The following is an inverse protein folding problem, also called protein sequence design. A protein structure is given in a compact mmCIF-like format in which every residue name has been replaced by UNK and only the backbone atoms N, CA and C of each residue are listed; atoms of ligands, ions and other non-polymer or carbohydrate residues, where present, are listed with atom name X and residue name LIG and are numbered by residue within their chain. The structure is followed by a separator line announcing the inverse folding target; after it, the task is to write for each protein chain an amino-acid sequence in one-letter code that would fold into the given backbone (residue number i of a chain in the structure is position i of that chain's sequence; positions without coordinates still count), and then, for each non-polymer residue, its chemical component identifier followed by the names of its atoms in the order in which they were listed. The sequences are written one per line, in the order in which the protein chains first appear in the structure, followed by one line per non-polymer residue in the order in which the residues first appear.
data_IF_957448716604
#
_entry.id   IF_957448716604
#
_cell.length_a   1.000
_cell.length_b   1.000
_cell.length_c   1.000
_cell.angle_alpha   90.00
_cell.angle_beta   90.00
_cell.angle_gamma   90.00
#
_symmetry.space_group_name_H-M   'P 1'
#
loop_
_entity.id
_entity.type
_entity.pdbx_description
1 polymer ?
#
# COMPACT_ATOMS: atom_id res chain seq x y z
N UNK A 1 -19.10 47.46 0.40
CA UNK A 1 -19.54 46.34 0.91
C UNK A 1 -19.90 45.18 -0.04
N UNK A 2 -19.17 44.04 0.04
CA UNK A 2 -19.91 42.87 -0.46
C UNK A 2 -20.33 42.24 0.40
N UNK A 3 -22.16 42.17 0.54
CA UNK A 3 -22.10 41.24 1.79
C UNK A 3 -22.39 39.69 1.41
N UNK A 4 -21.10 39.66 2.67
CA UNK A 4 -21.11 37.84 2.68
C UNK A 4 -22.61 36.95 3.01
N UNK A 5 -22.78 36.34 2.20
CA UNK A 5 -24.15 35.34 2.55
C UNK A 5 -23.51 34.39 3.47
N UNK A 6 -24.47 34.03 4.69
CA UNK A 6 -24.77 33.39 5.09
C UNK A 6 -24.70 31.98 4.62
N UNK A 7 -23.47 30.98 5.20
CA UNK A 7 -23.79 29.36 4.36
C UNK A 7 -24.92 28.62 4.61
N UNK A 8 -25.74 27.77 4.30
CA UNK A 8 -26.46 27.05 4.56
C UNK A 8 -25.93 25.93 4.90
N UNK A 9 -26.23 25.99 6.31
CA UNK A 9 -26.13 24.21 6.39
C UNK A 9 -26.72 23.38 5.81
N UNK A 10 -26.74 22.07 5.07
CA UNK A 10 -27.33 20.94 4.54
C UNK A 10 -26.34 19.89 5.62
N UNK A 11 -27.35 19.64 6.82
CA UNK A 11 -26.94 18.57 7.69
C UNK A 11 -27.14 16.78 6.79
N UNK A 12 -25.78 16.70 5.90
CA UNK A 12 -26.46 15.34 5.36
C UNK A 12 -26.86 14.55 6.00
N UNK A 13 -28.03 13.41 6.02
CA UNK A 13 -28.33 12.47 6.94
C UNK A 13 -29.45 13.20 7.84
N UNK A 14 -30.37 12.86 7.52
CA UNK A 14 -31.97 12.93 8.35
C UNK A 14 -31.69 11.67 9.12
N UNK A 15 -31.75 11.69 10.59
CA UNK A 15 -32.09 10.29 10.99
C UNK A 15 -32.59 9.70 10.62
N UNK A 16 -33.71 9.66 9.60
CA UNK A 16 -34.77 8.17 9.04
C UNK A 16 -33.57 7.53 7.95
N UNK A 17 -32.65 8.32 7.23
CA UNK A 17 -31.75 7.73 6.13
C UNK A 17 -30.96 6.43 7.16
N UNK A 18 -30.35 6.72 8.14
CA UNK A 18 -29.64 6.72 8.93
C UNK A 18 -30.10 5.11 9.45
N UNK A 19 -31.55 5.64 9.51
CA UNK A 19 -31.86 4.36 10.37
C UNK A 19 -32.60 3.15 8.61
N UNK A 20 -32.37 3.70 8.04
CA UNK A 20 -32.85 2.85 6.26
C UNK A 20 -31.88 2.46 6.27
N UNK A 21 -30.31 3.25 5.80
CA UNK A 21 -29.29 2.05 5.90
C UNK A 21 -28.91 1.07 7.01
N UNK A 22 -29.16 1.06 8.33
CA UNK A 22 -28.57 -0.12 8.63
C UNK A 22 -29.93 -1.34 8.92
N UNK A 23 -31.01 -0.78 8.94
CA UNK A 23 -32.01 -1.87 7.76
C UNK A 23 -31.30 -2.00 6.62
N UNK A 24 -30.70 -1.82 5.58
CA UNK A 24 -30.81 -2.27 4.55
C UNK A 24 -28.85 -3.08 4.34
N UNK A 25 -28.38 -2.82 5.77
CA UNK A 25 -26.88 -3.44 6.34
C UNK A 25 -27.35 -4.94 7.23
N UNK A 26 -28.71 -4.80 7.64
CA UNK A 26 -28.90 -5.74 8.42
C UNK A 26 -29.76 -6.93 7.56
N UNK A 27 -30.41 -6.28 6.47
CA UNK A 27 -30.94 -7.16 5.53
C UNK A 27 -30.38 -7.85 5.16
N UNK A 28 -29.10 -7.25 4.42
CA UNK A 28 -27.82 -7.89 3.00
C UNK A 28 -27.20 -8.64 4.53
N UNK A 29 -26.80 -8.91 5.69
CA UNK A 29 -25.80 -9.61 6.08
C UNK A 29 -26.94 -11.16 6.71
N UNK A 30 -28.45 -10.86 6.90
CA UNK A 30 -29.09 -11.55 7.35
C UNK A 30 -28.86 -12.27 5.80
N UNK A 31 -29.13 -11.87 4.63
CA UNK A 31 -29.31 -12.54 2.99
C UNK A 31 -28.45 -13.36 3.23
N UNK A 32 -27.04 -13.08 3.13
CA UNK A 32 -25.80 -13.16 3.49
C UNK A 32 -25.78 -14.97 4.28
N UNK A 33 -25.80 -14.48 5.76
CA UNK A 33 -25.97 -15.64 6.41
C UNK A 33 -26.93 -16.57 5.85
N UNK A 34 -28.26 -16.59 5.34
CA UNK A 34 -28.77 -17.52 4.86
C UNK A 34 -28.57 -18.07 3.65
N UNK A 35 -27.73 -17.40 2.19
CA UNK A 35 -26.94 -17.61 1.66
C UNK A 35 -26.00 -18.61 1.53
N UNK A 36 -24.75 -18.48 2.76
CA UNK A 36 -24.43 -19.35 3.40
C UNK A 36 -24.99 -20.81 3.96
N UNK A 37 -25.49 -20.35 4.71
CA UNK A 37 -25.83 -21.98 5.03
C UNK A 37 -27.33 -22.35 4.25
N UNK A 38 -27.37 -22.36 3.16
CA UNK A 38 -27.89 -22.58 2.03
C UNK A 38 -26.61 -23.42 1.66
N UNK A 39 -25.77 -22.72 1.27
CA UNK A 39 -24.64 -23.49 0.38
C UNK A 39 -23.73 -24.51 1.45
N UNK A 40 -23.98 -24.53 2.92
CA UNK A 40 -23.48 -25.28 3.80
C UNK A 40 -24.54 -26.91 3.62
N UNK A 41 -25.51 -26.31 4.00
CA UNK A 41 -26.51 -27.44 3.33
C UNK A 41 -26.39 -28.28 2.22
N UNK A 42 -26.14 -27.66 1.17
CA UNK A 42 -25.72 -27.84 -0.06
C UNK A 42 -24.52 -29.23 0.09
N UNK A 43 -23.36 -28.83 0.38
CA UNK A 43 -21.97 -29.46 0.46
C UNK A 43 -21.80 -30.82 1.29
N UNK A 44 -23.40 -30.72 2.59
CA UNK A 44 -23.48 -31.44 3.45
C UNK A 44 -24.32 -32.82 3.09
N UNK A 45 -24.84 -32.36 1.97
CA UNK A 45 -25.81 -33.07 0.71
C UNK A 45 -24.96 -33.94 -0.33
N UNK A 46 -24.23 -33.28 -0.39
CA UNK A 46 -23.06 -34.09 -1.87
C UNK A 46 -22.17 -35.36 -1.19
N UNK A 47 -21.45 -35.36 0.03
CA UNK A 47 -20.35 -36.28 0.75
C UNK A 47 -21.51 -37.74 1.49
N UNK A 48 -23.16 -38.05 0.93
CA UNK A 48 -23.19 -39.25 0.95
C UNK A 48 -23.78 -39.65 -0.34
N UNK A 49 -22.96 -40.47 -0.65
CA UNK A 49 -23.23 -41.56 -1.85
C UNK A 49 -21.76 -42.49 -2.43
N UNK A 50 -22.05 -43.84 -1.22
CA UNK A 50 -20.71 -45.15 -1.76
C UNK A 50 -20.09 -45.14 -0.14
N UNK A 51 -20.41 -45.81 0.78
CA UNK A 51 -20.43 -47.53 0.73
C UNK A 51 -19.00 -47.90 0.44
N UNK A 52 -18.69 -49.30 1.27
CA UNK A 52 -19.26 -49.93 2.07
C UNK A 52 -18.40 -50.83 3.04
N UNK A 53 -18.95 -50.77 4.21
CA UNK A 53 -18.33 -51.37 5.50
C UNK A 53 -17.05 -53.27 5.52
N UNK A 54 -16.25 -53.48 5.84
CA UNK A 54 -15.78 -54.85 6.15
C UNK A 54 -14.59 -54.37 7.31
N UNK A 55 -15.44 -55.13 8.75
CA UNK A 55 -14.49 -55.28 9.75
C UNK A 55 -13.57 -56.87 10.22
N UNK A 56 -12.73 -57.12 10.72
CA UNK A 56 -12.45 -57.94 11.24
C UNK A 56 -10.91 -58.62 10.47
N UNK A 57 -9.50 -58.70 11.12
CA UNK A 57 -9.21 -59.30 12.60
C UNK A 57 -8.15 -59.49 12.97
N UNK A 58 -7.74 -59.31 14.44
CA UNK A 58 -6.41 -59.60 15.09
C UNK A 58 -5.17 -59.03 15.24
N UNK A 59 -4.74 -58.24 16.65
CA UNK A 59 -4.00 -58.43 17.85
C UNK A 59 -2.68 -58.88 17.82
N UNK A 60 -1.82 -57.66 18.10
CA UNK A 60 -0.76 -58.33 19.63
C UNK A 60 0.44 -58.93 19.08
N UNK A 61 1.79 -57.98 19.24
CA UNK A 61 2.60 -58.20 20.49
C UNK A 61 3.72 -57.34 20.34
N UNK A 62 4.07 -57.28 21.93
CA UNK A 62 4.74 -56.03 22.70
C UNK A 62 5.89 -56.48 22.52
N UNK A 63 7.39 -54.95 22.49
CA UNK A 63 8.37 -54.87 23.42
C UNK A 63 9.09 -55.78 23.55
N UNK A 64 10.58 -56.29 23.69
CA UNK A 64 10.79 -55.20 24.52
C UNK A 64 12.75 -54.93 24.09
N UNK A 65 13.46 -54.15 23.94
CA UNK A 65 15.15 -54.03 24.77
C UNK A 65 16.02 -53.12 24.29
N UNK A 66 16.43 -52.02 25.30
CA UNK A 66 17.28 -51.22 25.37
C UNK A 66 18.79 -51.40 25.28
N UNK A 67 19.52 -50.51 23.85
CA UNK A 67 20.87 -50.47 24.23
C UNK A 67 21.04 -49.32 24.29
N UNK A 68 21.56 -48.46 25.07
CA UNK A 68 22.35 -46.73 25.17
C UNK A 68 24.11 -46.84 24.91
N UNK A 69 24.55 -46.14 24.16
CA UNK A 69 25.47 -45.25 24.60
C UNK A 69 26.27 -44.74 23.11
N UNK A 70 27.36 -43.71 22.93
CA UNK A 70 26.95 -42.38 24.25
C UNK A 70 26.78 -41.22 23.17
N UNK A 71 26.57 -39.93 23.74
CA UNK A 71 26.37 -38.96 23.28
C UNK A 71 27.29 -38.06 22.91
N UNK A 72 27.54 -37.95 21.75
CA UNK A 72 28.56 -37.09 20.96
C UNK A 72 27.73 -36.26 19.85
N UNK A 73 28.44 -35.08 20.39
CA UNK A 73 27.89 -33.55 20.19
C UNK A 73 28.85 -33.43 18.81
N UNK A 74 28.26 -33.71 17.35
CA UNK A 74 28.19 -33.22 15.90
C UNK A 74 26.99 -32.22 15.78
N UNK A 75 27.49 -31.09 15.26
CA UNK A 75 26.53 -30.12 15.07
C UNK A 75 25.91 -30.92 13.67
N UNK A 76 25.01 -30.89 13.64
CA UNK A 76 24.43 -31.17 12.54
C UNK A 76 23.91 -30.06 11.37
N UNK A 77 24.48 -29.06 10.90
CA UNK A 77 23.84 -28.30 9.95
C UNK A 77 22.90 -29.18 9.06
N UNK A 78 21.92 -29.24 9.51
CA UNK A 78 20.84 -29.49 8.52
C UNK A 78 20.84 -28.42 7.14
N UNK A 79 21.46 -29.15 6.15
CA UNK A 79 21.39 -28.23 5.19
C UNK A 79 19.93 -27.96 4.62
N UNK A 80 19.47 -26.79 4.01
CA UNK A 80 18.60 -26.61 3.90
C UNK A 80 17.90 -26.75 2.74
N UNK A 81 17.15 -28.42 1.77
CA UNK A 81 17.28 -29.06 1.19
C UNK A 81 16.06 -27.56 0.60
N UNK A 82 16.74 -26.74 -0.25
CA UNK A 82 15.52 -25.82 -1.53
C UNK A 82 13.97 -26.46 -1.65
N UNK A 83 13.05 -25.79 -1.96
CA UNK A 83 11.37 -26.20 -1.92
C UNK A 83 11.75 -26.27 -3.55
N UNK A 84 11.33 -27.28 -4.15
CA UNK A 84 11.62 -27.61 -5.61
C UNK A 84 10.82 -26.59 -6.31
N UNK A 85 11.92 -26.14 -7.45
CA UNK A 85 12.38 -24.88 -8.19
C UNK A 85 12.43 -23.98 -7.82
N UNK A 86 12.87 -23.92 -6.93
CA UNK A 86 14.07 -22.81 -5.82
C UNK A 86 15.36 -23.01 -6.05
N UNK A 87 15.62 -24.15 -6.83
CA UNK A 87 17.80 -24.51 -7.33
C UNK A 87 18.19 -23.25 -7.65
N UNK A 88 19.47 -23.41 -7.18
CA UNK A 88 20.24 -22.80 -8.16
C UNK A 88 21.35 -23.29 -8.31
N UNK A 89 22.22 -23.11 -9.83
CA UNK A 89 23.34 -23.57 -9.98
C UNK A 89 24.15 -23.29 -9.31
N UNK A 90 24.49 -22.39 -8.71
CA UNK A 90 25.49 -21.57 -7.53
C UNK A 90 25.44 -22.06 -6.24
N UNK A 91 26.38 -22.58 -5.68
CA UNK A 91 26.37 -21.89 -3.80
C UNK A 91 26.73 -20.94 -3.16
N UNK A 92 25.93 -20.50 -2.55
CA UNK A 92 26.43 -19.06 -1.76
C UNK A 92 27.10 -19.66 -0.58
N UNK A 93 28.19 -18.37 -0.49
CA UNK A 93 28.77 -18.09 0.55
C UNK A 93 28.00 -17.84 2.14
N UNK A 94 28.69 -18.77 2.85
CA UNK A 94 27.56 -18.69 4.34
C UNK A 94 26.94 -16.82 4.76
N UNK A 95 27.67 -15.91 4.23
CA UNK A 95 27.24 -14.85 4.88
C UNK A 95 26.00 -13.90 3.03
N UNK A 96 25.91 -14.98 2.18
CA UNK A 96 24.97 -14.61 1.64
C UNK A 96 23.79 -15.38 1.24
N UNK A 97 22.69 -15.04 1.02
CA UNK A 97 21.35 -15.72 0.81
C UNK A 97 21.36 -15.88 -0.90
N UNK A 98 20.27 -17.12 -1.12
CA UNK A 98 19.81 -17.57 -2.52
C UNK A 98 18.44 -16.88 -2.66
N UNK A 99 18.42 -16.49 -4.53
CA UNK A 99 17.22 -15.97 -4.65
C UNK A 99 17.35 -16.51 -5.75
N UNK A 100 16.11 -16.39 -6.51
CA UNK A 100 15.62 -16.73 -7.46
C UNK A 100 14.29 -16.40 -7.66
N UNK A 101 14.05 -15.02 -9.04
CA UNK A 101 13.16 -14.18 -8.80
C UNK A 101 13.07 -14.18 -10.42
N UNK A 102 11.28 -14.78 -11.09
CA UNK A 102 10.42 -14.84 -12.56
C UNK A 102 9.60 -14.15 -12.03
N UNK A 103 9.59 -13.43 -13.45
CA UNK A 103 8.13 -12.63 -13.42
C UNK A 103 7.13 -13.67 -14.52
N UNK A 104 5.81 -13.29 -14.37
CA UNK A 104 5.55 -14.03 -15.35
C UNK A 104 5.77 -14.03 -17.30
N UNK A 105 4.98 -14.57 -17.86
CA UNK A 105 4.78 -14.56 -19.32
C UNK A 105 3.83 -14.65 -19.77
N UNK A 106 2.91 -14.00 -20.21
CA UNK A 106 1.82 -13.82 -20.69
C UNK A 106 0.76 -13.99 -19.52
N UNK A 107 -0.13 -14.93 -19.99
CA UNK A 107 -1.28 -14.81 -18.75
C UNK A 107 -1.78 -16.12 -18.19
N UNK A 108 -0.88 -17.10 -18.67
CA UNK A 108 -0.92 -18.48 -18.04
C UNK A 108 0.33 -18.70 -17.90
N UNK A 109 1.85 -18.43 -17.35
CA UNK A 109 2.80 -18.67 -16.74
C UNK A 109 2.89 -17.62 -16.04
N UNK A 110 2.92 -17.96 -14.64
CA UNK A 110 3.03 -17.06 -13.42
C UNK A 110 4.11 -17.14 -13.12
N UNK A 111 4.11 -15.98 -12.51
CA UNK A 111 5.51 -15.51 -11.59
C UNK A 111 5.87 -16.52 -10.40
N UNK A 112 7.17 -16.55 -10.12
CA UNK A 112 7.78 -17.47 -9.39
C UNK A 112 8.61 -16.64 -8.58
N UNK A 113 8.81 -16.19 -7.16
CA UNK A 113 9.74 -15.90 -6.19
C UNK A 113 10.12 -16.77 -5.08
N UNK A 114 11.52 -17.43 -5.17
CA UNK A 114 12.17 -17.79 -3.83
C UNK A 114 12.74 -16.80 -2.93
N UNK A 115 13.01 -16.95 -2.38
CA UNK A 115 14.33 -16.54 -1.08
C UNK A 115 14.78 -17.13 -0.35
N UNK A 116 15.95 -17.35 0.02
CA UNK A 116 16.64 -18.41 0.90
C UNK A 116 15.97 -19.82 0.67
N UNK A 117 16.11 -20.47 -0.44
CA UNK A 117 15.58 -21.77 -0.59
C UNK A 117 14.25 -22.34 -0.60
N UNK A 118 13.55 -21.37 0.04
CA UNK A 118 12.35 -21.47 -0.01
C UNK A 118 11.38 -20.71 -1.00
N UNK A 119 10.21 -21.00 -1.37
CA UNK A 119 9.12 -20.92 -2.50
C UNK A 119 8.27 -20.00 -2.30
N UNK A 120 7.85 -18.65 -1.85
CA UNK A 120 7.05 -17.92 -1.62
C UNK A 120 5.82 -17.57 -2.34
N UNK A 121 6.15 -17.08 -4.09
CA UNK A 121 5.51 -17.06 -4.90
C UNK A 121 5.54 -17.57 -6.19
N UNK A 122 4.30 -18.65 -5.77
CA UNK A 122 4.23 -19.82 -7.43
C UNK A 122 2.54 -20.23 -7.43
N UNK A 123 2.26 -20.69 -8.18
CA UNK A 123 0.38 -20.90 -8.60
C UNK A 123 0.77 -22.37 -8.03
N UNK A 124 1.41 -23.32 -7.40
CA UNK A 124 1.53 -24.13 -6.77
C UNK A 124 1.12 -24.19 -5.13
N UNK A 125 1.19 -23.09 -4.81
CA UNK A 125 1.23 -22.59 -3.21
C UNK A 125 -0.52 -23.04 -2.75
N UNK A 126 -0.54 -23.31 -1.40
CA UNK A 126 -2.21 -23.88 -1.36
C UNK A 126 -2.56 -22.36 -1.42
N UNK A 127 -1.97 -21.03 -0.61
CA UNK A 127 -2.67 -19.85 -0.80
C UNK A 127 -1.86 -19.05 -1.50
N UNK A 128 -1.68 -19.25 -2.80
CA UNK A 128 -1.67 -18.40 -3.44
C UNK A 128 -2.13 -17.43 -4.19
N UNK A 129 -2.19 -15.95 -4.13
CA UNK A 129 -2.91 -15.11 -4.21
C UNK A 129 -2.57 -14.09 -5.59
N UNK A 130 -1.46 -15.03 -6.57
CA UNK A 130 -1.16 -14.68 -7.69
C UNK A 130 -2.39 -13.78 -8.39
N UNK A 131 -2.29 -12.48 -9.11
CA UNK A 131 -3.07 -12.15 -10.10
C UNK A 131 -2.42 -11.16 -11.19
N UNK A 132 -2.43 -10.78 -11.92
CA UNK A 132 -2.04 -9.64 -13.01
C UNK A 132 -1.54 -8.55 -12.02
N UNK A 133 -0.45 -7.69 -12.74
CA UNK A 133 -0.01 -6.92 -12.02
C UNK A 133 1.42 -7.08 -11.35
N UNK A 134 1.99 -6.20 -10.08
CA UNK A 134 3.10 -6.51 -9.38
C UNK A 134 2.81 -7.55 -8.09
N UNK A 135 3.38 -8.64 -7.92
CA UNK A 135 3.50 -9.28 -7.28
C UNK A 135 4.66 -9.33 -6.24
N UNK A 136 4.26 -9.12 -4.98
CA UNK A 136 5.75 -8.79 -4.34
C UNK A 136 5.58 -10.03 -2.88
N UNK A 137 7.17 -9.58 -2.12
CA UNK A 137 7.44 -10.26 -1.05
C UNK A 137 8.42 -9.46 -0.24
N UNK A 138 7.93 -8.60 0.72
CA UNK A 138 8.97 -7.72 1.76
C UNK A 138 9.37 -8.69 2.92
N UNK A 139 10.85 -8.90 3.01
CA UNK A 139 11.55 -9.53 4.06
C UNK A 139 12.06 -8.38 4.76
N UNK A 140 11.76 -8.86 6.33
CA UNK A 140 12.62 -7.85 7.13
C UNK A 140 14.27 -7.80 7.12
N UNK A 141 15.19 -6.81 6.45
CA UNK A 141 16.42 -6.60 6.53
C UNK A 141 17.64 -7.20 7.30
N UNK A 142 16.84 -7.47 9.12
CA UNK A 142 17.63 -7.97 9.74
C UNK A 142 17.59 -9.10 10.09
N UNK A 143 16.40 -10.10 10.40
CA UNK A 143 16.55 -11.37 10.30
C UNK A 143 15.83 -12.22 9.25
N UNK A 144 15.46 -11.77 8.44
CA UNK A 144 15.11 -12.50 7.12
C UNK A 144 13.63 -12.98 6.83
N UNK A 145 13.15 -12.99 7.92
CA UNK A 145 11.49 -13.10 8.18
C UNK A 145 10.96 -12.54 7.32
N UNK A 146 9.80 -13.54 6.30
CA UNK A 146 8.57 -12.67 5.42
C UNK A 146 7.77 -12.06 6.64
N UNK A 147 7.73 -10.78 6.01
CA UNK A 147 6.91 -9.99 6.14
C UNK A 147 5.72 -9.59 6.07
N UNK A 148 5.20 -9.79 4.49
CA UNK A 148 4.13 -9.66 3.68
C UNK A 148 4.06 -10.59 2.05
N UNK A 149 3.45 -11.17 2.05
CA UNK A 149 3.39 -11.60 0.73
C UNK A 149 2.06 -11.14 0.19
N UNK A 150 2.08 -10.07 -1.12
CA UNK A 150 0.58 -9.03 -1.43
C UNK A 150 0.69 -9.59 -3.30
N UNK A 151 -0.47 -9.64 -3.77
CA UNK A 151 -0.42 -9.00 -5.00
C UNK A 151 -1.12 -7.73 -4.76
N UNK A 152 -1.24 -6.93 -6.35
CA UNK A 152 -1.57 -5.89 -6.41
C UNK A 152 -2.08 -5.88 -8.14
N UNK A 153 -3.62 -5.62 -8.49
CA UNK A 153 -3.82 -5.14 -9.85
C UNK A 153 -3.45 -3.68 -10.59
N UNK A 154 -2.30 -3.61 -10.76
CA UNK A 154 -1.95 -1.92 -10.99
C UNK A 154 -1.97 -1.64 -12.20
N UNK A 155 -2.78 -2.85 -12.75
CA UNK A 155 -3.48 -2.20 -14.14
C UNK A 155 -5.04 -1.73 -13.92
N UNK A 156 -5.59 -1.99 -13.06
CA UNK A 156 -6.93 -1.16 -11.96
C UNK A 156 -6.59 -0.37 -11.67
N UNK A 157 -5.79 -0.55 -10.52
CA UNK A 157 -5.72 0.35 -9.07
C UNK A 157 -4.23 0.13 -8.30
N UNK A 158 -3.47 1.55 -8.13
CA UNK A 158 -2.36 1.58 -7.43
C UNK A 158 -2.33 2.05 -6.11
N UNK A 159 -3.26 2.39 -5.49
CA UNK A 159 -3.51 3.20 -4.27
C UNK A 159 -2.53 2.32 -3.32
N UNK A 160 -3.40 0.66 -3.19
CA UNK A 160 -2.52 0.39 -2.62
C UNK A 160 -1.25 -0.50 -2.22
N UNK A 161 -0.94 -0.96 -3.74
CA UNK A 161 0.62 -0.58 -4.15
C UNK A 161 1.17 0.44 -3.40
N UNK A 162 0.75 1.69 -3.81
CA UNK A 162 1.80 2.92 -3.45
C UNK A 162 1.88 2.30 -1.73
N UNK A 163 0.54 2.84 -1.13
CA UNK A 163 0.80 2.99 -0.07
C UNK A 163 1.33 2.05 0.60
N UNK A 164 1.29 0.54 0.42
CA UNK A 164 2.26 -0.75 0.96
C UNK A 164 3.90 -0.30 1.02
N UNK A 165 4.10 0.34 -0.51
CA UNK A 165 5.86 0.81 -0.75
C UNK A 165 6.05 2.16 0.34
N UNK A 166 5.29 2.90 0.77
CA UNK A 166 5.36 3.94 1.34
C UNK A 166 5.17 3.64 2.90
N UNK A 167 4.34 3.28 3.43
CA UNK A 167 4.02 2.62 5.06
C UNK A 167 4.13 1.84 5.37
N UNK A 168 4.09 0.16 4.75
CA UNK A 168 4.35 -1.30 5.06
C UNK A 168 5.60 -1.76 5.44
N UNK A 169 6.69 -1.25 4.56
CA UNK A 169 7.67 -1.38 4.27
C UNK A 169 9.19 -0.46 5.02
N UNK A 170 9.75 -0.75 6.20
CA UNK A 170 10.71 0.03 6.30
C UNK A 170 12.05 -0.16 5.89
N UNK A 171 12.87 1.42 5.93
CA UNK A 171 14.24 1.44 5.75
C UNK A 171 15.06 0.42 5.61
N UNK A 172 15.45 -0.17 4.73
CA UNK A 172 16.28 -1.40 4.71
C UNK A 172 15.71 -2.97 4.50
N UNK A 173 14.79 -2.97 4.77
CA UNK A 173 13.70 -4.12 3.98
C UNK A 173 13.60 -4.40 2.98
N UNK A 174 14.19 -5.73 2.67
CA UNK A 174 13.79 -6.02 1.38
C UNK A 174 12.65 -6.43 0.42
N UNK A 175 12.21 -5.32 -0.82
CA UNK A 175 11.02 -5.90 -1.42
C UNK A 175 11.46 -6.74 -2.55
N UNK A 176 11.11 -7.61 -3.06
CA UNK A 176 11.11 -8.97 -4.16
C UNK A 176 9.79 -8.40 -4.76
N UNK A 177 10.16 -8.03 -6.03
CA UNK A 177 8.61 -7.77 -7.05
C UNK A 177 8.79 -8.54 -8.25
N UNK A 178 7.43 -9.16 -8.60
CA UNK A 178 7.74 -9.62 -9.69
C UNK A 178 6.47 -9.29 -10.66
N UNK A 179 6.67 -8.95 -11.97
CA UNK A 179 5.27 -8.46 -12.96
C UNK A 179 4.79 -9.81 -13.37
N UNK A 180 3.31 -10.17 -13.32
CA UNK A 180 2.67 -10.72 -14.03
C UNK A 180 1.41 -9.80 -15.13
N UNK A 181 1.36 -10.19 -16.33
CA UNK A 181 0.73 -10.03 -17.44
C UNK A 181 1.13 -8.53 -17.94
N UNK A 182 0.20 -7.64 -16.81
CA UNK A 182 0.46 -6.34 -17.34
C UNK A 182 0.64 -5.53 -16.10
N UNK A 183 1.65 -4.88 -15.47
CA UNK A 183 1.86 -3.85 -14.53
C UNK A 183 1.93 -2.36 -14.29
N UNK A 184 2.29 -1.85 -15.82
CA UNK A 184 2.73 -0.40 -15.61
C UNK A 184 1.29 0.45 -16.50
N UNK A 185 0.38 0.28 -16.75
CA UNK A 185 -0.91 0.61 -17.06
C UNK A 185 -1.73 1.62 -15.90
N UNK A 186 -1.85 1.16 -14.91
CA UNK A 186 -2.09 2.24 -13.94
C UNK A 186 -1.26 2.80 -12.89
N UNK A 187 0.20 2.24 -12.95
CA UNK A 187 1.34 2.91 -12.18
C UNK A 187 1.26 4.46 -12.75
N UNK A 188 1.71 5.47 -11.37
CA UNK A 188 1.82 6.62 -11.94
C UNK A 188 3.42 7.34 -11.02
N UNK A 189 3.59 8.06 -11.73
CA UNK A 189 4.99 8.76 -11.07
C UNK A 189 5.88 8.51 -9.80
N UNK A 190 4.46 8.94 -8.61
CA UNK A 190 4.65 8.56 -6.93
C UNK A 190 5.27 7.10 -6.93
N UNK A 191 4.75 5.70 -7.52
CA UNK A 191 4.91 5.08 -6.83
C UNK A 191 6.46 4.28 -8.07
N UNK A 192 6.25 5.06 -9.23
CA UNK A 192 7.79 4.36 -9.84
C UNK A 192 9.08 5.42 -9.46
N UNK A 193 8.53 6.44 -8.89
CA UNK A 193 10.23 6.92 -8.17
C UNK A 193 9.98 6.54 -7.01
N UNK A 194 9.10 6.32 -5.94
CA UNK A 194 9.31 5.54 -5.10
C UNK A 194 10.11 4.42 -5.70
N UNK A 195 9.63 3.35 -6.29
CA UNK A 195 11.08 2.50 -6.81
C UNK A 195 12.24 2.35 -7.32
N UNK A 196 12.37 3.81 -7.48
CA UNK A 196 13.86 4.39 -7.55
C UNK A 196 14.57 4.16 -6.17
N UNK A 197 13.81 4.80 -5.38
CA UNK A 197 14.51 4.44 -3.57
C UNK A 197 14.52 3.02 -3.17
N UNK A 198 13.59 2.14 -4.04
CA UNK A 198 14.09 0.99 -3.58
C UNK A 198 15.33 0.56 -4.75
N UNK A 199 16.31 1.28 -5.53
CA UNK A 199 17.12 1.23 -6.34
C UNK A 199 17.14 0.70 -7.51
N UNK A 200 15.68 0.56 -7.59
CA UNK A 200 15.91 0.00 -9.35
C UNK A 200 16.14 1.56 -10.32
N UNK A 201 17.07 0.78 -11.18
CA UNK A 201 17.71 1.96 -12.24
C UNK A 201 16.67 1.99 -13.22
N UNK A 202 16.07 0.77 -13.85
CA UNK A 202 15.01 0.36 -15.06
C UNK A 202 13.47 0.60 -14.97
N UNK A 203 12.51 0.90 -14.01
CA UNK A 203 11.20 0.71 -13.70
C UNK A 203 10.91 2.11 -14.28
N UNK A 204 11.28 3.06 -14.43
CA UNK A 204 10.58 3.86 -15.48
C UNK A 204 10.83 3.96 -17.25
N UNK A 205 11.70 2.56 -17.48
CA UNK A 205 11.92 2.32 -18.72
C UNK A 205 10.35 1.06 -19.08
N UNK A 206 10.47 0.98 -17.77
CA UNK A 206 9.55 -0.65 -17.95
C UNK A 206 8.27 -0.16 -18.65
N UNK A 207 7.72 -1.09 -20.01
CA UNK A 207 6.61 -0.45 -20.54
C UNK A 207 5.35 -1.26 -20.38
N UNK A 208 3.98 -0.71 -21.19
CA UNK A 208 3.12 -1.88 -20.98
C UNK A 208 3.21 -3.28 -21.59
N UNK A 209 3.21 -4.34 -20.65
CA UNK A 209 3.80 -5.68 -20.94
C UNK A 209 4.88 -6.54 -21.15
N UNK A 210 5.65 -5.26 -20.71
CA UNK A 210 7.30 -5.65 -20.39
C UNK A 210 7.33 -6.61 -19.39
N UNK A 211 8.23 -7.09 -19.25
CA UNK A 211 8.01 -8.25 -17.85
C UNK A 211 9.55 -7.34 -17.24
N UNK A 212 9.10 -7.37 -15.62
CA UNK A 212 10.06 -7.54 -14.98
C UNK A 212 10.29 -8.19 -13.72
N UNK A 213 11.28 -7.75 -12.99
CA UNK A 213 11.92 -8.39 -11.80
C UNK A 213 12.84 -7.53 -11.10
N UNK A 214 12.68 -7.39 -9.74
CA UNK A 214 13.53 -6.42 -8.83
C UNK A 214 13.70 -6.94 -7.53
N UNK A 215 14.88 -6.79 -6.79
CA UNK A 215 14.92 -6.68 -5.72
C UNK A 215 15.91 -5.93 -4.87
N UNK A 216 14.82 -5.04 -4.87
CA UNK A 216 15.71 -4.05 -4.10
C UNK A 216 15.38 -3.82 -2.31
N UNK A 217 15.92 -2.37 -2.02
CA UNK A 217 15.65 -2.21 -0.22
C UNK A 217 15.28 -0.86 -0.30
N UNK A 218 14.23 -0.27 0.54
CA UNK A 218 13.80 1.04 0.88
C UNK A 218 15.04 1.92 1.09
N UNK A 219 15.72 2.66 0.70
CA UNK A 219 16.48 4.08 0.75
C UNK A 219 18.05 3.31 0.18
N UNK A 220 17.62 2.17 -0.43
CA UNK A 220 19.02 1.88 -1.51
C UNK A 220 18.93 2.86 -2.51
N UNK A 221 20.33 3.22 -2.70
CA UNK A 221 20.69 3.69 -3.74
C UNK A 221 20.02 3.49 -4.92
N UNK A 222 19.83 4.45 -6.17
CA UNK A 222 19.61 4.05 -7.56
C UNK A 222 20.45 3.23 -8.28
N UNK A 223 19.93 2.04 -8.75
CA UNK A 223 20.94 1.17 -9.98
C UNK A 223 22.05 0.00 -8.80
N UNK A 224 21.28 -0.11 -7.50
CA UNK A 224 22.31 -0.86 -6.65
C UNK A 224 20.93 -2.23 -6.35
N UNK A 225 19.46 -2.05 -7.14
CA UNK A 225 18.60 -2.87 -7.13
C UNK A 225 19.33 -4.27 -7.89
N UNK A 226 18.58 -5.37 -7.55
CA UNK A 226 18.92 -6.88 -8.74
C UNK A 226 17.71 -6.69 -9.13
N UNK A 227 17.95 -6.37 -10.82
CA UNK A 227 17.00 -6.11 -11.55
C UNK A 227 17.10 -6.58 -12.80
N UNK A 228 16.05 -7.10 -14.01
CA UNK A 228 15.74 -7.65 -15.13
C UNK A 228 14.80 -7.11 -15.70
N UNK A 229 14.88 -6.28 -17.07
CA UNK A 229 13.46 -5.73 -17.55
C UNK A 229 14.10 -6.60 -18.98
N UNK A 230 12.93 -7.16 -19.58
CA UNK A 230 12.48 -7.66 -20.70
C UNK A 230 11.48 -7.18 -21.36
N UNK A 231 11.61 -6.61 -22.78
CA UNK A 231 10.61 -5.36 -23.44
C UNK A 231 10.22 -6.83 -24.53
N UNK A 232 8.87 -6.44 -24.42
CA UNK A 232 7.64 -7.14 -25.50
C UNK A 232 8.47 -6.94 -26.72
N UNK A 233 9.31 -5.77 -27.03
CA UNK A 233 9.09 -5.29 -28.39
C UNK A 233 7.92 -5.28 -29.34
N UNK A 234 8.15 -6.37 -30.76
CA UNK A 234 6.69 -6.33 -31.15
C UNK A 234 6.01 -7.40 -30.90
N UNK A 235 6.34 -7.72 -29.56
CA UNK A 235 5.11 -9.00 -29.03
C UNK A 235 4.49 -8.50 -28.64
N UNK A 236 3.10 -9.53 -27.98
CA UNK A 236 1.87 -8.94 -27.19
C UNK A 236 3.07 -9.01 -25.43
N UNK A 237 3.70 -9.87 -25.64
CA UNK A 237 3.84 -9.65 -23.77
C UNK A 237 5.48 -9.91 -23.97
N UNK A 238 6.34 -9.28 -22.69
CA UNK A 238 7.72 -9.24 -22.65
C UNK A 238 8.20 -11.02 -22.82
N UNK A 239 9.37 -11.71 -22.53
CA UNK A 239 10.05 -13.01 -22.30
C UNK A 239 9.91 -12.63 -20.77
N UNK A 240 10.04 -13.71 -20.32
CA UNK A 240 10.63 -13.47 -18.41
C UNK A 240 11.47 -13.61 -18.23
N UNK A 241 11.62 -12.09 -17.20
CA UNK A 241 12.44 -11.60 -16.67
C UNK A 241 12.97 -12.64 -15.32
N UNK A 242 14.58 -12.82 -15.38
CA UNK A 242 14.46 -13.97 -14.57
C UNK A 242 16.20 -13.42 -13.91
N UNK A 243 15.87 -13.45 -12.56
CA UNK A 243 17.07 -13.67 -12.12
C UNK A 243 17.55 -14.33 -11.13
N UNK A 244 18.54 -14.80 -10.65
CA UNK A 244 18.97 -16.19 -9.36
C UNK A 244 20.31 -15.85 -9.71
N UNK A 245 20.92 -16.53 -8.00
CA UNK A 245 22.30 -16.35 -7.69
C UNK A 245 22.16 -15.94 -6.33
N UNK A 246 23.13 -15.15 -5.65
CA UNK A 246 23.24 -15.07 -4.35
C UNK A 246 23.84 -13.98 -3.82
N UNK A 247 23.01 -13.22 -2.67
CA UNK A 247 23.33 -11.32 -2.65
C UNK A 247 23.39 -11.50 -0.87
N UNK A 248 24.48 -10.50 -0.50
CA UNK A 248 24.46 -10.50 0.74
C UNK A 248 23.77 -8.54 0.99
N UNK A 249 22.69 -8.49 1.87
CA UNK A 249 21.89 -7.26 2.30
C UNK A 249 22.64 -6.76 3.77
N UNK A 250 22.43 -5.44 3.50
CA UNK A 250 22.15 -4.84 2.11
C UNK A 250 22.58 -4.57 0.94
N UNK A 251 22.00 -4.59 0.20
CA UNK A 251 23.00 -4.20 -1.21
C UNK A 251 23.36 -2.99 -1.91
N UNK A 252 23.52 -2.46 -0.52
CA UNK A 252 24.12 -1.28 -0.67
C UNK A 252 23.66 0.10 0.76
N UNK A 253 24.41 0.98 0.55
CA UNK A 253 24.02 1.96 1.88
C UNK A 253 22.63 2.27 1.46
N UNK A 254 21.99 2.07 2.93
CA UNK A 254 20.56 2.40 2.74
C UNK A 254 20.78 3.85 3.80
N UNK A 255 19.62 4.75 2.56
CA UNK A 255 19.68 6.34 3.25
C UNK A 255 18.37 6.25 4.14
N UNK A 256 17.70 6.53 4.60
CA UNK A 256 16.35 6.55 5.52
C UNK A 256 15.49 7.53 3.79
N UNK A 257 14.23 7.17 3.80
CA UNK A 257 13.91 7.57 2.96
C UNK A 257 12.92 8.68 2.96
N UNK A 258 13.28 10.04 3.30
CA UNK A 258 12.44 10.84 3.46
C UNK A 258 11.25 11.32 1.91
N UNK A 259 10.27 9.74 2.63
CA UNK A 259 9.43 10.37 2.02
C UNK A 259 8.55 11.73 2.67
N UNK A 260 8.43 12.73 1.72
CA UNK A 260 8.24 13.67 1.92
C UNK A 260 6.84 13.34 3.14
N UNK A 261 6.67 13.79 4.45
CA UNK A 261 5.89 13.34 5.10
C UNK A 261 5.07 14.52 4.42
N UNK A 262 3.73 14.54 3.50
CA UNK A 262 2.75 15.40 3.23
C UNK A 262 2.99 16.14 4.16
N UNK A 263 3.80 17.49 3.00
CA UNK A 263 3.98 18.76 4.10
C UNK A 263 2.97 19.12 5.40
N UNK A 264 3.07 18.62 6.01
CA UNK A 264 1.76 18.64 7.15
C UNK A 264 2.37 19.09 7.97
N UNK A 265 2.21 20.43 8.16
CA UNK A 265 2.79 21.53 9.25
C UNK A 265 1.79 20.44 10.68
N UNK A 266 2.21 19.70 11.27
CA UNK A 266 1.77 19.20 12.34
C UNK A 266 1.93 20.25 13.34
N UNK A 267 0.77 21.23 14.42
CA UNK A 267 1.03 21.30 15.50
C UNK A 267 1.73 22.79 15.90
N UNK A 268 3.46 22.27 15.45
CA UNK A 268 4.15 23.54 15.83
C UNK A 268 5.07 24.19 14.41
N UNK A 269 4.78 23.89 13.16
CA UNK A 269 4.86 24.26 12.38
C UNK A 269 4.05 25.34 11.23
N UNK A 270 2.80 25.61 11.59
CA UNK A 270 1.54 25.94 10.90
C UNK A 270 2.22 27.32 10.86
N UNK A 271 2.50 28.03 9.63
CA UNK A 271 2.67 29.00 9.42
C UNK A 271 1.49 29.78 9.45
N UNK A 272 1.79 31.52 9.94
CA UNK A 272 0.40 32.03 9.98
C UNK A 272 0.56 33.34 9.16
N UNK A 273 0.28 33.76 8.21
CA UNK A 273 -0.21 34.96 7.42
C UNK A 273 -0.43 36.46 7.87
N UNK A 274 -1.37 37.03 6.88
CA UNK A 274 -2.32 38.05 7.78
C UNK A 274 -3.00 37.56 8.78
N UNK A 275 -2.94 38.61 9.61
CA UNK A 275 -4.25 38.82 10.13
C UNK A 275 -5.44 39.63 10.55
N UNK A 276 -6.59 38.91 10.44
CA UNK A 276 -7.80 39.53 10.27
C UNK A 276 -8.82 40.08 10.74
N UNK A 277 -8.89 41.10 11.66
CA UNK A 277 -9.87 40.75 12.78
C UNK A 277 -11.55 39.96 12.51
N UNK A 278 -11.75 39.12 13.20
CA UNK A 278 -13.11 38.06 13.02
C UNK A 278 -12.80 37.60 11.66
N UNK A 279 -11.76 37.28 11.21
CA UNK A 279 -11.95 36.75 9.38
C UNK A 279 -12.51 38.16 8.34
N UNK A 280 -12.98 39.16 8.94
CA UNK A 280 -13.48 40.23 7.82
C UNK A 280 -14.77 39.71 8.11
N UNK A 281 -15.72 39.41 9.15
CA UNK A 281 -17.13 39.25 9.49
C UNK A 281 -17.33 40.73 10.67
N UNK A 282 -18.31 40.78 10.05
CA UNK A 282 -18.99 42.14 10.50
C UNK A 282 -19.46 42.26 12.02
N UNK A 283 -20.11 41.30 12.38
CA UNK A 283 -20.48 40.44 13.81
C UNK A 283 -19.28 39.40 14.23
N UNK A 284 -18.91 39.59 15.39
CA UNK A 284 -18.18 39.03 16.29
C UNK A 284 -18.96 37.22 16.46
N UNK A 285 -18.10 36.28 16.40
CA UNK A 285 -18.80 35.08 16.63
C UNK A 285 -18.78 34.61 18.23
N UNK A 286 -19.37 33.93 18.61
CA UNK A 286 -20.45 33.25 19.88
C UNK A 286 -18.97 32.59 20.49
N UNK A 287 -18.83 32.34 22.26
CA UNK A 287 -17.78 31.43 22.39
C UNK A 287 -18.00 29.99 22.02
N UNK A 288 -19.09 29.58 21.46
CA UNK A 288 -18.76 27.99 20.65
C UNK A 288 -18.36 28.08 18.96
N UNK A 289 -18.58 29.54 18.38
CA UNK A 289 -18.30 29.74 17.38
C UNK A 289 -17.36 30.08 17.09
N UNK A 290 -16.09 29.66 15.62
CA UNK A 290 -15.47 30.48 15.35
C UNK A 290 -15.10 31.45 14.12
N UNK A 291 -14.48 32.40 13.56
CA UNK A 291 -14.66 33.30 11.66
C UNK A 291 -14.12 32.55 11.24
N UNK A 292 -14.64 32.05 10.18
CA UNK A 292 -14.07 31.53 8.66
C UNK A 292 -14.00 32.11 7.68
N UNK A 293 -13.00 32.56 6.83
CA UNK A 293 -13.24 33.52 5.42
C UNK A 293 -12.48 31.83 4.59
N UNK A 294 -13.07 31.89 3.63
CA UNK A 294 -12.85 30.64 2.96
C UNK A 294 -12.86 31.34 1.44
N UNK A 295 -11.83 31.31 0.53
CA UNK A 295 -11.90 32.24 -0.71
C UNK A 295 -10.91 31.15 -2.03
N UNK A 296 -11.44 30.76 -2.77
CA UNK A 296 -11.10 29.77 -4.36
C UNK A 296 -9.71 30.83 -4.91
N UNK A 297 -10.00 31.91 -4.70
CA UNK A 297 -9.45 32.38 -6.00
C UNK A 297 -9.85 32.76 -7.37
N UNK A 298 -9.81 33.95 -8.23
CA UNK A 298 -10.72 34.25 -8.92
C UNK A 298 -9.88 33.92 -10.30
N UNK A 299 -8.17 33.70 -10.70
CA UNK A 299 -7.94 33.28 -11.30
C UNK A 299 -6.77 32.31 -11.16
N UNK A 300 -5.63 32.57 -12.14
CA UNK A 300 -4.11 31.70 -11.55
C UNK A 300 -3.53 33.03 -10.98
N UNK A 301 -3.73 33.63 -10.49
CA UNK A 301 -2.86 35.15 -10.16
C UNK A 301 -3.45 35.34 -8.75
N UNK A 302 -4.52 35.15 -8.58
CA UNK A 302 -5.46 35.22 -7.32
C UNK A 302 -5.96 34.00 -5.84
N UNK A 303 -4.95 33.63 -5.44
CA UNK A 303 -4.12 32.15 -4.87
C UNK A 303 -5.06 32.16 -3.88
N UNK A 304 -5.36 30.67 -3.23
CA UNK A 304 -7.01 30.62 -2.65
C UNK A 304 -6.19 30.90 -0.85
N UNK A 305 -7.33 31.24 -0.09
CA UNK A 305 -7.14 32.04 1.08
C UNK A 305 -8.19 31.71 2.08
N UNK A 306 -8.02 31.04 2.94
CA UNK A 306 -8.59 30.21 4.49
C UNK A 306 -7.79 30.89 5.52
N UNK A 307 -8.90 31.98 5.92
CA UNK A 307 -8.57 32.43 7.59
C UNK A 307 -9.65 31.75 8.61
N UNK A 308 -8.60 31.39 9.60
CA UNK A 308 -9.57 30.48 10.76
C UNK A 308 -9.15 31.63 12.07
N UNK A 309 -10.11 32.46 12.63
CA UNK A 309 -9.98 32.89 13.91
C UNK A 309 -9.19 34.23 13.73
N UNK A 310 -9.18 34.67 12.61
CA UNK A 310 -8.65 36.38 12.37
C UNK A 310 -7.01 35.99 12.00
N UNK A 311 -6.64 34.77 11.77
CA UNK A 311 -5.31 34.42 10.94
C UNK A 311 -5.40 33.83 9.43
N UNK A 312 -5.10 34.38 9.04
CA UNK A 312 -4.89 33.36 7.17
C UNK A 312 -4.00 32.33 7.23
N UNK A 313 -4.01 31.10 7.25
CA UNK A 313 -3.45 29.80 7.33
C UNK A 313 -2.96 29.60 5.95
N UNK A 314 -4.03 29.61 4.87
CA UNK A 314 -4.12 29.44 3.68
C UNK A 314 -3.89 31.16 2.89
N UNK A 315 -2.71 31.36 2.37
CA UNK A 315 -2.72 32.23 1.24
C UNK A 315 -1.40 32.22 0.71
N UNK A 316 -0.91 33.33 -0.16
CA UNK A 316 0.13 33.43 -0.93
C UNK A 316 1.53 33.55 -0.30
N UNK A 317 2.25 31.85 -0.37
CA UNK A 317 3.77 31.76 0.28
C UNK A 317 3.27 31.22 1.69
N UNK A 318 2.32 30.87 2.05
CA UNK A 318 1.67 30.44 3.02
C UNK A 318 1.44 29.05 3.22
N UNK A 319 1.80 27.94 3.90
CA UNK A 319 1.20 26.67 4.39
C UNK A 319 1.23 26.24 2.49
N UNK A 320 2.35 26.22 1.92
CA UNK A 320 2.47 25.43 0.31
C UNK A 320 1.14 25.80 -0.53
N UNK A 321 0.45 26.51 0.08
CA UNK A 321 -1.10 27.21 -1.39
C UNK A 321 -0.82 27.31 -2.51
N UNK A 322 -1.45 26.49 -3.14
CA UNK A 322 -1.37 26.00 -4.73
C UNK A 322 -2.43 25.33 -5.13
N UNK A 323 -2.33 25.02 -6.60
CA UNK A 323 -3.35 24.90 -7.53
C UNK A 323 -3.22 23.06 -6.76
N UNK A 324 -4.75 22.96 -6.71
CA UNK A 324 -5.59 21.36 -6.29
C UNK A 324 -6.29 21.92 -5.22
N UNK A 325 -5.72 20.93 -4.22
CA UNK A 325 -6.76 21.19 -2.72
C UNK A 325 -5.97 21.81 -1.69
N UNK A 326 -6.55 22.55 -0.75
CA UNK A 326 -6.20 22.89 -0.05
C UNK A 326 -6.96 22.87 1.62
N UNK A 327 -6.24 22.18 2.26
CA UNK A 327 -6.95 21.45 3.16
C UNK A 327 -6.26 21.97 4.45
N UNK A 328 -7.39 22.77 5.49
CA UNK A 328 -7.07 23.34 6.81
C UNK A 328 -7.69 22.04 7.79
N UNK A 329 -7.38 21.60 8.99
CA UNK A 329 -7.89 21.26 9.88
C UNK A 329 -7.58 21.64 10.87
N UNK A 330 -9.13 21.77 11.82
CA UNK A 330 -9.20 22.72 13.26
C UNK A 330 -9.87 22.47 14.16
N UNK A 331 -8.95 21.48 15.54
CA UNK A 331 -9.77 21.03 16.71
C UNK A 331 -11.26 21.43 17.30
N UNK A 332 -11.68 21.07 17.74
CA UNK A 332 -12.35 21.48 19.02
C UNK A 332 -12.28 22.23 19.63
N UNK A 333 -10.99 22.55 20.07
CA UNK A 333 -10.74 24.06 20.88
C UNK A 333 -10.38 25.20 19.87
N UNK A 334 -10.90 24.97 18.39
CA UNK A 334 -10.74 26.30 17.54
C UNK A 334 -9.29 26.46 16.97
N UNK A 335 -8.35 25.25 17.74
CA UNK A 335 -6.84 26.23 17.16
C UNK A 335 -6.66 24.92 15.40
N UNK A 336 -5.98 25.80 14.51
CA UNK A 336 -5.76 24.76 13.32
C UNK A 336 -4.59 23.61 13.96
N UNK A 337 -4.57 22.63 13.59
CA UNK A 337 -3.62 21.75 14.19
C UNK A 337 -3.11 20.98 13.00
N UNK A 338 -3.47 21.42 11.61
CA UNK A 338 -2.92 20.68 10.23
C UNK A 338 -3.11 21.57 8.81
N UNK A 339 -2.55 21.46 8.72
CA UNK A 339 -2.91 22.10 6.84
C UNK A 339 -2.16 21.12 6.00
N UNK A 340 -2.63 21.38 4.97
CA UNK A 340 -2.26 20.22 3.25
C UNK A 340 -2.45 20.89 2.14
N UNK A 341 -1.99 20.83 1.28
CA UNK A 341 -2.01 21.03 -0.03
C UNK A 341 -1.35 19.61 -0.93
N UNK A 342 -2.49 19.61 -1.65
CA UNK A 342 -2.63 18.66 -2.90
C UNK A 342 -3.04 18.59 -4.21
N UNK A 343 -1.74 18.69 -5.28
CA UNK A 343 -1.93 19.17 -6.52
C UNK A 343 -2.37 18.11 -7.19
N UNK A 344 -3.66 17.91 -6.75
CA UNK A 344 -4.46 16.95 -7.68
C UNK A 344 -4.76 16.70 -9.25
N UNK A 345 -3.94 17.97 -9.78
CA UNK A 345 -3.74 17.83 -11.01
C UNK A 345 -2.78 17.24 -11.44
N UNK A 346 -1.40 17.76 -10.87
CA UNK A 346 -0.26 16.94 -10.98
C UNK A 346 -0.16 15.58 -10.36
N UNK A 347 -0.70 15.18 -9.62
CA UNK A 347 -0.53 13.97 -8.52
C UNK A 347 -1.67 13.55 -8.16
N UNK A 348 -1.50 12.04 -7.78
CA UNK A 348 -3.02 11.24 -7.68
C UNK A 348 -3.22 11.77 -6.10
N UNK A 349 -4.29 10.94 -5.50
CA UNK A 349 -5.09 11.65 -4.90
C UNK A 349 -4.96 10.40 -3.58
N UNK A 350 -3.59 9.92 -3.57
CA UNK A 350 -3.06 8.62 -1.95
C UNK A 350 -2.35 9.77 -1.24
N UNK A 351 -1.58 10.59 -1.23
CA UNK A 351 -1.38 11.50 -0.34
C UNK A 351 -2.66 12.30 0.30
N UNK A 352 -3.81 12.65 -0.24
CA UNK A 352 -4.71 13.20 -0.09
C UNK A 352 -5.89 12.14 1.22
N UNK A 353 -5.89 10.96 0.12
CA UNK A 353 -6.26 9.93 1.17
C UNK A 353 -5.77 9.68 2.51
N UNK A 354 -4.09 9.13 2.49
CA UNK A 354 -3.76 9.16 3.78
C UNK A 354 -3.57 10.34 4.58
N UNK A 355 -4.12 11.58 4.55
CA UNK A 355 -3.91 12.72 4.70
C UNK A 355 -5.07 12.50 6.21
N UNK A 356 -6.34 11.93 5.14
CA UNK A 356 -7.49 11.79 5.74
C UNK A 356 -8.18 11.03 6.56
N UNK A 357 -7.39 9.85 6.51
CA UNK A 357 -7.06 8.62 7.27
C UNK A 357 -6.41 8.86 8.65
N UNK A 358 -5.62 10.02 8.84
CA UNK A 358 -4.76 10.50 10.15
C UNK A 358 -4.92 11.17 10.34
N UNK A 359 -6.69 11.72 10.84
CA UNK A 359 -7.15 12.73 11.06
C UNK A 359 -7.58 12.33 12.18
N UNK A 360 -7.82 12.93 13.62
CA UNK A 360 -8.17 12.58 14.73
C UNK A 360 -10.03 12.38 14.74
N UNK A 361 -10.94 11.81 15.07
CA UNK A 361 -12.52 12.20 15.11
C UNK A 361 -12.51 13.61 15.74
N UNK A 362 -13.63 14.00 15.81
CA UNK A 362 -14.14 15.24 16.27
C UNK A 362 -13.55 16.91 16.07
N UNK A 363 -12.75 16.61 14.43
CA UNK A 363 -12.09 17.67 13.99
C UNK A 363 -13.07 18.54 12.96
N UNK A 364 -12.93 19.66 12.73
CA UNK A 364 -13.68 19.96 11.35
C UNK A 364 -12.62 20.45 10.52
N UNK A 365 -12.77 19.89 9.46
CA UNK A 365 -12.00 19.87 7.67
C UNK A 365 -12.75 21.47 7.26
N UNK A 366 -11.77 22.50 6.25
CA UNK A 366 -12.19 23.45 5.74
C UNK A 366 -11.27 23.33 4.44
N UNK A 367 -12.00 23.03 3.08
CA UNK A 367 -11.00 22.85 2.15
C UNK A 367 -11.36 23.66 1.03
N UNK A 368 -10.61 24.11 0.33
CA UNK A 368 -10.72 25.35 -0.68
C UNK A 368 -9.81 24.54 -1.76
N UNK A 369 -10.60 24.77 -3.09
CA UNK A 369 -10.31 24.56 -5.18
C UNK A 369 -9.15 25.55 -5.16
N UNK A 370 -8.30 25.32 -5.99
CA UNK A 370 -7.32 26.41 -6.42
C UNK A 370 -7.29 25.69 -7.92
N UNK A 371 -7.19 27.00 -9.02
CA UNK A 371 -7.04 26.72 -10.40
C UNK A 371 -7.85 25.13 -10.84
N UNK A 372 -7.53 23.71 -11.17
CA UNK A 372 -8.13 22.91 -11.35
C UNK A 372 -7.55 22.02 -10.21
N UNK A 373 -8.55 20.63 -9.47
CA UNK A 373 -8.46 19.87 -8.54
C UNK A 373 -9.36 18.61 -8.92
N UNK A 374 -9.57 18.00 -10.14
CA UNK A 374 -10.35 16.78 -10.21
C UNK A 374 -10.06 16.59 -11.21
N UNK A 375 -8.92 16.39 -11.91
CA UNK A 375 -8.67 15.53 -12.91
C UNK A 375 -7.77 14.33 -12.42
N UNK A 376 -6.99 14.01 -11.42
CA UNK A 376 -6.51 12.84 -11.02
C UNK A 376 -7.42 12.31 -9.45
#
# INVERSE_FOLDING_TARGET
MRKFKRVIHKQFGGVGNFFAMIILVSITVIFINTYVLSKRNLSDNLSDKNFRTGEQIYNQNQTDEYLSLPQENKQIKRLLVPDAGCEIDETCSHDSIPYKVISGTGTDKYPMICFNNKLLVHKNLKDSKISRGSNIVVIDGKTYDVKLVETFDTYLEENFFLRTLKLKINDGDILILASFDEMTYGLRDASLSLLENYGSQSIKKVKYRDSFVMIGQKGLARGKAIEMHQSKGKRDFGSAADVRGCAKFPLGQITPVVIPSMEVNKEGKIAVGKTVENCGLVETCKENEFAVHVYTGKDNNDEPKICVDGKYVISKGINDAGRGLNVVVVSNGKEVIRTGHFDTWKDDSTNLEIFLENLEDNVIIIVVTFDEASQK
#
